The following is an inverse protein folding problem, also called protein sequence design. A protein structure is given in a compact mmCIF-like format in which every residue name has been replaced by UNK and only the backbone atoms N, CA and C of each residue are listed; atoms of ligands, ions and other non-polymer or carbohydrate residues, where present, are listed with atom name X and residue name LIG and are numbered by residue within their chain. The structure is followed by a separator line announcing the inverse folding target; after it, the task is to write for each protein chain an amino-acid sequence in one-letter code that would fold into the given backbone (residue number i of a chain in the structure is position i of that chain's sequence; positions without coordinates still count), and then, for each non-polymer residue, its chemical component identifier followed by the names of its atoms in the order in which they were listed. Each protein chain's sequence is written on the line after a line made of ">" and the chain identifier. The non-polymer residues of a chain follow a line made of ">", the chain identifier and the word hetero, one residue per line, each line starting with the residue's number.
data_IF_677316054129
#
_entry.id   IF_677316054129
#
_cell.length_a   1.000
_cell.length_b   1.000
_cell.length_c   1.000
_cell.angle_alpha   90.00
_cell.angle_beta   90.00
_cell.angle_gamma   90.00
#
_symmetry.space_group_name_H-M   'P 1'
#
loop_
_entity.id
_entity.type
_entity.pdbx_description
1 polymer ?
#
# COMPACT_ATOMS: atom_id res chain seq x y z
N UNK A 1 -2.62 -20.82 -6.19
CA UNK A 1 -1.98 -19.45 -7.13
C UNK A 1 -2.10 -17.72 -6.92
N UNK A 2 -2.41 -17.88 -6.31
CA UNK A 2 -3.05 -16.30 -5.67
C UNK A 2 -2.09 -15.25 -5.00
N UNK A 3 -0.75 -15.47 -4.43
CA UNK A 3 0.46 -14.63 -4.53
C UNK A 3 0.83 -13.88 -5.69
N UNK A 4 0.90 -14.19 -6.31
CA UNK A 4 1.99 -12.89 -7.81
C UNK A 4 0.40 -11.79 -8.30
N UNK A 5 -0.65 -12.24 -8.24
CA UNK A 5 -1.52 -11.39 -9.34
C UNK A 5 -1.71 -9.87 -7.93
N UNK A 6 -1.62 -10.66 -7.18
CA UNK A 6 -2.04 -9.47 -5.81
C UNK A 6 -0.83 -8.20 -5.85
N UNK A 7 0.31 -9.12 -5.55
CA UNK A 7 1.32 -7.90 -5.40
C UNK A 7 1.77 -7.26 -6.60
N UNK A 8 1.39 -7.87 -7.91
CA UNK A 8 1.91 -6.62 -9.16
C UNK A 8 0.92 -5.70 -9.45
N UNK A 9 -0.42 -6.11 -9.00
CA UNK A 9 -1.56 -4.36 -8.41
C UNK A 9 -1.31 -3.96 -8.07
N UNK A 10 -0.70 -4.18 -6.59
CA UNK A 10 -0.37 -3.13 -5.14
C UNK A 10 0.98 -2.28 -5.69
N UNK A 11 1.70 -3.18 -6.20
CA UNK A 11 3.12 -2.35 -7.14
C UNK A 11 2.60 -1.50 -8.14
N UNK A 12 1.66 -1.59 -8.95
CA UNK A 12 1.44 -0.78 -9.86
C UNK A 12 0.36 0.38 -9.45
N UNK A 13 -0.56 -0.04 -8.33
CA UNK A 13 -1.41 1.33 -7.71
C UNK A 13 0.12 2.01 -6.84
N UNK A 14 0.94 1.36 -6.24
CA UNK A 14 1.95 2.15 -5.81
C UNK A 14 3.08 2.90 -6.39
N UNK A 15 3.68 2.50 -8.02
CA UNK A 15 3.40 3.72 -8.74
C UNK A 15 3.17 4.11 -9.14
N UNK A 16 1.68 4.68 -9.23
CA UNK A 16 0.85 5.68 -9.25
C UNK A 16 1.01 6.31 -8.74
N UNK A 17 0.43 5.92 -6.93
CA UNK A 17 0.40 6.80 -5.85
C UNK A 17 2.32 7.79 -6.03
N UNK A 18 3.27 7.09 -6.33
CA UNK A 18 4.75 7.92 -6.15
C UNK A 18 4.84 8.82 -7.24
N UNK A 19 3.82 8.91 -8.71
CA UNK A 19 3.94 9.04 -9.38
C UNK A 19 3.07 10.81 -9.82
N UNK A 20 2.22 10.39 -8.87
CA UNK A 20 1.12 11.19 -8.22
C UNK A 20 1.78 12.68 -7.72
N UNK A 21 1.58 13.96 -8.71
CA UNK A 21 2.00 14.71 -7.63
C UNK A 21 1.16 15.44 -6.75
N UNK A 22 -0.01 15.29 -6.45
CA UNK A 22 -1.11 15.50 -5.20
C UNK A 22 -0.76 14.90 -4.18
N UNK A 23 -0.16 13.25 -4.74
CA UNK A 23 -0.27 12.67 -3.10
C UNK A 23 0.73 12.94 -2.00
N UNK A 24 0.19 13.20 -0.98
CA UNK A 24 0.96 12.99 0.02
C UNK A 24 2.12 12.39 0.10
N UNK A 25 2.98 13.35 1.44
CA UNK A 25 4.18 12.33 2.02
C UNK A 25 3.81 10.92 2.64
N UNK A 26 2.40 11.25 3.41
CA UNK A 26 2.25 9.32 3.85
C UNK A 26 1.75 8.23 2.87
N UNK A 27 1.21 9.04 2.26
CA UNK A 27 0.81 8.13 0.91
C UNK A 27 1.75 7.86 -0.14
N UNK A 28 3.02 8.83 -0.41
CA UNK A 28 4.09 8.09 -1.29
C UNK A 28 5.01 7.27 -0.30
N UNK A 29 4.97 7.61 0.69
CA UNK A 29 5.41 6.46 2.23
C UNK A 29 5.20 4.96 2.07
N UNK A 30 4.11 5.11 2.14
CA UNK A 30 3.03 3.94 2.03
C UNK A 30 3.39 2.91 0.86
N UNK A 31 3.48 3.98 -0.43
CA UNK A 31 3.56 2.97 -1.88
C UNK A 31 4.96 3.01 -2.11
N UNK A 32 6.00 3.65 -1.12
CA UNK A 32 7.16 3.48 -1.42
C UNK A 32 7.37 1.78 -0.52
N UNK A 33 6.94 1.74 0.64
CA UNK A 33 7.24 0.65 0.90
C UNK A 33 6.56 -0.75 0.69
N UNK A 34 5.29 -0.65 0.54
CA UNK A 34 4.85 -1.41 -0.84
C UNK A 34 5.54 -1.97 -2.01
N UNK A 35 6.32 -1.26 -2.44
CA UNK A 35 6.76 -0.98 -3.48
C UNK A 35 8.31 -1.99 -3.00
N UNK A 36 8.76 -1.83 -2.02
CA UNK A 36 9.83 -2.09 -1.71
C UNK A 36 9.16 -3.81 -1.28
N UNK A 37 8.23 -4.26 -0.51
CA UNK A 37 7.61 -5.16 -0.07
C UNK A 37 7.34 -6.01 -1.35
N UNK A 38 6.84 -5.81 -2.64
CA UNK A 38 6.64 -6.46 -3.38
C UNK A 38 7.58 -6.98 -4.16
N UNK A 39 8.58 -6.91 -4.46
CA UNK A 39 9.86 -7.64 -4.31
C UNK A 39 10.57 -8.17 -3.58
N UNK A 40 9.71 -8.42 -2.06
CA UNK A 40 10.24 -9.36 -1.28
C UNK A 40 9.13 -10.36 -0.63
N UNK A 41 9.58 -11.45 -0.31
CA UNK A 41 8.25 -12.56 0.55
C UNK A 41 8.43 -12.33 1.80
N UNK A 42 8.39 -10.68 2.41
CA UNK A 42 8.70 -10.53 3.97
C UNK A 42 6.84 -10.05 3.97
N UNK A 43 6.50 -10.89 5.31
CA UNK A 43 4.78 -10.28 5.42
C UNK A 43 5.41 -8.88 6.00
N UNK A 44 3.86 -8.60 5.64
CA UNK A 44 3.37 -6.77 5.98
C UNK A 44 3.76 -6.71 7.02
N UNK A 45 4.67 -5.62 7.22
CA UNK A 45 5.46 -5.15 8.67
C UNK A 45 4.40 -4.32 9.32
N UNK A 46 4.48 -4.16 10.51
CA UNK A 46 3.26 -3.07 11.46
C UNK A 46 2.88 -1.60 11.21
N UNK A 47 4.44 -0.98 10.73
CA UNK A 47 5.10 0.10 10.67
C UNK A 47 4.14 0.19 8.93
N UNK A 48 3.92 -0.68 7.71
CA UNK A 48 3.35 -0.70 6.58
C UNK A 48 1.92 -0.65 6.82
N UNK A 49 0.99 -1.68 7.93
CA UNK A 49 -0.20 -1.13 8.39
C UNK A 49 -0.53 0.11 9.23
N UNK A 50 -0.01 0.64 10.02
CA UNK A 50 0.17 2.11 10.45
C UNK A 50 0.15 3.22 9.15
N UNK A 51 0.84 2.97 8.80
CA UNK A 51 0.86 3.73 7.18
C UNK A 51 -0.33 3.48 6.52
N UNK A 52 -0.87 2.51 6.14
CA UNK A 52 -1.94 2.38 5.43
C UNK A 52 -3.29 3.01 6.35
N UNK A 53 -3.48 2.18 7.54
CA UNK A 53 -4.60 2.90 8.20
C UNK A 53 -4.29 4.54 8.56
N UNK A 54 -3.41 5.11 8.37
CA UNK A 54 -3.35 6.91 8.11
C UNK A 54 -3.79 7.30 6.91
N UNK A 55 -3.19 6.61 6.02
CA UNK A 55 -3.91 7.10 4.43
C UNK A 55 -5.92 6.82 4.73
N UNK A 56 -6.06 5.66 4.95
CA UNK A 56 -7.33 5.30 5.32
C UNK A 56 -8.29 6.63 5.80
N UNK A 57 -7.24 6.62 6.74
CA UNK A 57 -8.42 7.77 7.88
C UNK A 57 -8.44 9.07 7.35
N UNK A 58 -7.14 9.70 6.08
CA UNK A 58 -6.86 10.65 5.59
C UNK A 58 -7.85 11.17 4.94
N UNK A 59 -8.75 12.42 4.88
CA UNK A 59 -9.64 13.02 3.79
C UNK A 59 -8.67 13.42 2.90
N UNK A 60 -8.00 13.87 2.83
CA UNK A 60 -6.70 14.31 1.64
C UNK A 60 -6.10 13.37 1.30
N UNK A 61 -6.64 11.93 1.54
CA UNK A 61 -6.36 10.98 0.44
C UNK A 61 -7.05 10.69 -0.96
N UNK A 62 -6.18 9.90 -1.82
CA UNK A 62 -6.69 9.80 -3.36
C UNK A 62 -7.70 8.29 -2.93
N UNK A 63 -8.79 8.30 -3.98
CA UNK A 63 -9.57 6.88 -3.71
C UNK A 63 -8.27 5.95 -4.41
N UNK A 64 -7.30 6.08 -4.97
CA UNK A 64 -6.51 4.95 -5.48
C UNK A 64 -5.27 4.92 -4.18
N UNK A 65 -5.26 5.56 -3.61
CA UNK A 65 -4.23 6.06 -2.11
C UNK A 65 -4.69 4.69 -0.96
N UNK A 66 -6.13 5.32 -1.14
CA UNK A 66 -7.30 4.57 0.12
C UNK A 66 -7.31 2.76 -0.12
N UNK A 67 -7.29 2.63 -1.93
CA UNK A 67 -8.12 1.46 -1.97
C UNK A 67 -6.89 0.62 -1.75
N UNK A 68 -5.52 1.08 -2.08
CA UNK A 68 -3.87 0.51 -1.70
C UNK A 68 -4.13 0.31 -0.58
N UNK A 69 -3.86 1.34 0.42
CA UNK A 69 -3.91 0.59 1.63
C UNK A 69 -5.05 -0.12 2.51
N UNK A 70 -6.53 -0.01 1.81
CA UNK A 70 -7.23 -1.04 2.18
C UNK A 70 -7.08 -2.73 1.95
N UNK A 71 -6.01 -2.97 0.93
CA UNK A 71 -5.64 -4.09 -0.17
C UNK A 71 -4.22 -4.24 1.15
N UNK A 72 -3.65 -3.15 1.46
CA UNK A 72 -2.27 -3.62 2.48
C UNK A 72 -3.12 -3.98 3.28
N UNK A 73 -3.98 -3.70 4.13
CA UNK A 73 -4.80 -3.94 5.69
C UNK A 73 -5.21 -5.34 5.41
N UNK A 74 -5.71 -5.97 4.37
CA UNK A 74 -6.58 -6.92 4.14
C UNK A 74 -5.56 -7.54 3.60
N UNK A 75 -4.32 -7.68 3.48
CA UNK A 75 -3.13 -9.16 3.15
C UNK A 75 -2.46 -9.08 4.49
N UNK A 76 -2.44 -7.98 5.63
CA UNK A 76 -1.58 -8.06 6.99
C UNK A 76 -2.93 -8.77 7.63
N UNK A 77 -3.82 -8.66 8.11
CA UNK A 77 -4.86 -9.53 8.44
C UNK A 77 -4.91 -11.21 7.76
N UNK A 78 -4.60 -11.08 6.96
CA UNK A 78 -4.81 -12.11 6.04
C UNK A 78 -3.22 -13.65 6.62
N UNK A 79 -2.35 -13.03 7.01
CA UNK A 79 -1.01 -13.24 7.09
C UNK A 79 -1.05 -13.43 8.49
N UNK A 80 -2.06 -13.13 9.38
CA UNK A 80 -2.22 -13.23 11.21
C UNK A 80 -2.69 -14.64 11.67
#
# INVERSE_FOLDING_TARGET
>A
MSNKHSSKELGSLAAKILKDPNASKIEKELAGSVLSQTNTDKVTSKELESKASKVLTSEHCSDTAKSLAGSVLSQSKKSR
#
